data_IF_233898008284
#
_entry.id   IF_233898008284
#
_cell.length_a   1.000
_cell.length_b   1.000
_cell.length_c   1.000
_cell.angle_alpha   90.00
_cell.angle_beta   90.00
_cell.angle_gamma   90.00
#
_symmetry.space_group_name_H-M   'P 1'
#
loop_
_entity.id
_entity.type
_entity.pdbx_description
1 polymer ?
#
# COMPACT_ATOMS: atom_id res chain seq x y z
N UNK A 1 6.38 -8.56 10.66
CA UNK A 1 5.60 -6.86 11.75
C UNK A 1 5.78 -5.72 10.64
N UNK A 2 6.30 -5.29 9.67
CA UNK A 2 6.03 -4.19 9.06
C UNK A 2 5.24 -5.14 7.78
N UNK A 3 5.13 -5.97 7.35
CA UNK A 3 4.23 -6.56 6.43
C UNK A 3 3.03 -6.88 6.36
N UNK A 4 2.61 -7.29 7.92
CA UNK A 4 1.23 -7.31 8.12
C UNK A 4 0.84 -5.81 8.53
N UNK A 5 1.29 -5.05 8.85
CA UNK A 5 0.77 -3.40 8.70
C UNK A 5 0.06 -2.85 7.51
N UNK A 6 1.15 -3.38 6.59
CA UNK A 6 0.66 -2.16 5.20
C UNK A 6 -0.53 -3.39 4.94
N UNK A 7 -0.90 -4.85 4.93
CA UNK A 7 -1.73 -5.57 4.61
C UNK A 7 -2.83 -5.01 5.08
N UNK A 8 -2.88 -4.81 6.45
CA UNK A 8 -4.15 -4.53 7.44
C UNK A 8 -4.39 -3.06 6.74
N UNK A 9 -3.56 -1.53 6.54
CA UNK A 9 -3.50 -0.37 6.01
C UNK A 9 -4.64 -0.31 4.51
N UNK A 10 -3.60 -1.49 3.43
CA UNK A 10 -4.31 -1.54 2.39
C UNK A 10 -5.84 -1.96 2.53
N UNK A 11 -6.08 -2.87 3.35
CA UNK A 11 -7.30 -3.82 3.33
C UNK A 11 -8.71 -2.42 4.29
N UNK A 12 -8.06 -1.87 4.90
CA UNK A 12 -8.61 -0.74 5.53
C UNK A 12 -9.50 0.62 4.68
N UNK A 13 -8.69 0.39 3.93
CA UNK A 13 -8.25 1.99 2.80
C UNK A 13 -9.23 1.27 1.53
N UNK A 14 -9.64 -0.08 0.75
CA UNK A 14 -9.59 -0.64 0.16
C UNK A 14 -8.24 -0.79 -1.09
N UNK A 15 -7.36 -0.63 -0.56
CA UNK A 15 -5.98 -1.04 -1.67
C UNK A 15 -6.22 -2.47 -1.71
N UNK A 16 -6.33 -2.81 -2.95
CA UNK A 16 -6.36 -4.42 -3.51
C UNK A 16 -4.55 -4.72 -2.99
N UNK A 17 -4.23 -5.88 -3.35
CA UNK A 17 -2.99 -6.43 -2.89
C UNK A 17 -2.16 -6.06 -4.15
N UNK A 18 -2.79 -5.88 -5.71
CA UNK A 18 -2.36 -5.14 -6.76
C UNK A 18 -2.19 -3.97 -6.84
N UNK A 19 -2.07 -3.20 -5.17
CA UNK A 19 -2.08 -1.71 -5.55
C UNK A 19 -3.84 -0.78 -6.25
N UNK A 20 -4.30 -1.52 -6.30
CA UNK A 20 -5.63 -0.96 -7.21
C UNK A 20 -7.04 -0.32 -6.13
N UNK A 21 -7.58 0.75 -5.99
CA UNK A 21 -8.47 0.76 -5.76
C UNK A 21 -9.97 0.58 -6.16
N UNK A 22 -10.97 0.08 -6.29
CA UNK A 22 -12.14 -0.38 -6.71
C UNK A 22 -12.82 1.07 -7.33
N UNK A 23 -13.00 0.83 -8.41
CA UNK A 23 -13.67 2.64 -9.24
C UNK A 23 -14.86 2.87 -8.17
N UNK A 24 -15.58 2.17 -7.10
CA UNK A 24 -16.89 2.41 -6.74
C UNK A 24 -16.76 3.74 -5.56
N UNK A 25 -15.23 3.89 -5.06
CA UNK A 25 -15.32 5.23 -4.00
C UNK A 25 -15.03 6.31 -4.93
N UNK A 26 -15.49 7.51 -4.66
CA UNK A 26 -15.13 8.85 -5.49
C UNK A 26 -14.07 8.58 -5.10
N UNK A 27 -12.93 9.17 -6.02
CA UNK A 27 -11.79 9.80 -5.76
C UNK A 27 -12.25 11.67 -5.11
N UNK A 28 -11.46 11.70 -4.26
CA UNK A 28 -11.56 13.05 -3.42
C UNK A 28 -13.13 12.62 -2.98
N UNK A 29 -13.47 11.86 -2.25
CA UNK A 29 -14.71 11.36 -1.21
C UNK A 29 -13.76 11.52 0.59
N UNK A 30 -13.78 12.03 0.95
CA UNK A 30 -14.46 12.19 2.41
C UNK A 30 -12.85 11.71 3.25
N UNK A 31 -11.84 10.98 2.94
CA UNK A 31 -10.92 10.70 3.46
C UNK A 31 -9.90 10.31 2.46
N UNK A 32 -9.42 11.29 2.39
CA UNK A 32 -7.66 11.25 1.17
C UNK A 32 -6.63 11.45 1.95
N UNK A 33 -6.92 11.37 4.13
CA UNK A 33 -5.74 11.38 4.71
C UNK A 33 -4.61 10.12 4.55
N UNK A 34 -4.79 8.82 3.97
CA UNK A 34 -3.93 8.11 3.53
C UNK A 34 -3.09 8.33 2.81
N UNK A 35 -3.48 9.41 2.01
CA UNK A 35 -2.25 10.14 0.98
C UNK A 35 -1.04 10.18 1.54
N UNK A 36 -1.26 10.55 2.96
CA UNK A 36 0.07 10.67 3.48
C UNK A 36 1.07 9.96 3.69
N UNK A 37 0.34 8.58 3.46
CA UNK A 37 1.06 7.09 3.67
C UNK A 37 1.28 6.12 2.30
N UNK A 38 0.61 6.79 1.52
CA UNK A 38 0.39 6.06 0.19
C UNK A 38 0.96 7.36 -0.84
N UNK A 39 1.52 6.88 -2.20
CA UNK A 39 1.75 7.37 -3.41
C UNK A 39 1.16 7.08 -4.46
N UNK A 40 0.08 7.66 -4.90
CA UNK A 40 -0.42 7.62 -6.17
C UNK A 40 0.72 7.64 -7.78
N UNK A 41 0.89 6.46 -8.84
CA UNK A 41 1.60 6.40 -9.77
C UNK A 41 0.22 7.16 -10.70
N UNK A 42 0.87 7.64 -11.92
CA UNK A 42 -0.32 7.53 -13.37
C UNK A 42 -0.88 6.63 -13.76
N UNK A 43 -0.90 5.44 -12.90
CA UNK A 43 -1.75 4.05 -13.38
C UNK A 43 -2.63 4.00 -12.38
N UNK A 44 -3.39 4.53 -11.53
CA UNK A 44 -3.56 4.62 -10.67
C UNK A 44 -3.53 3.23 -9.18
N UNK A 45 -1.98 3.19 -9.44
CA UNK A 45 -1.43 2.37 -8.64
C UNK A 45 -1.46 3.19 -7.14
N UNK A 46 -1.79 3.03 -5.78
CA UNK A 46 -1.19 3.24 -4.80
C UNK A 46 -0.01 2.43 -4.36
N UNK A 47 0.96 3.03 -3.70
CA UNK A 47 2.22 2.60 -3.34
C UNK A 47 2.50 3.28 -1.77
N UNK A 48 3.18 2.16 -0.84
CA UNK A 48 3.11 3.11 0.65
C UNK A 48 4.50 3.49 0.11
N UNK A 49 4.75 4.50 1.12
CA UNK A 49 6.04 5.46 1.27
C UNK A 49 6.59 4.67 2.57
N UNK A 50 7.19 3.51 2.21
CA UNK A 50 7.76 2.31 3.41
C UNK A 50 9.40 2.18 2.91
N UNK A 51 9.70 2.14 4.50
CA UNK A 51 11.59 1.61 3.77
C UNK A 51 11.12 0.27 4.54
N UNK A 52 11.53 -0.84 3.77
CA UNK A 52 12.03 -2.37 4.61
C UNK A 52 13.87 -2.11 4.61
N UNK A 53 13.92 -2.47 5.59
CA UNK A 53 15.06 -2.87 6.37
C UNK A 53 15.96 -4.01 6.47
N UNK A 54 16.48 -4.88 6.02
CA UNK A 54 17.04 -6.03 6.18
C UNK A 54 18.76 -6.54 6.34
N UNK A 55 18.55 -7.11 7.67
CA UNK A 55 20.33 -7.15 7.51
C UNK A 55 20.77 -8.33 6.57
N UNK A 56 19.68 -9.38 6.31
CA UNK A 56 19.98 -10.69 5.57
C UNK A 56 18.95 -10.33 4.53
N UNK A 57 19.80 -10.65 3.22
CA UNK A 57 19.25 -10.84 2.16
C UNK A 57 18.21 -11.52 1.37
N UNK A 58 17.98 -12.52 1.94
CA UNK A 58 16.74 -13.71 1.89
C UNK A 58 15.63 -13.40 1.51
N UNK A 59 15.43 -12.15 3.15
CA UNK A 59 14.01 -12.06 3.84
C UNK A 59 13.59 -10.96 3.06
N UNK A 60 13.84 -10.23 2.61
CA UNK A 60 13.10 -9.04 1.44
C UNK A 60 12.82 -9.92 0.02
N UNK A 61 13.66 -11.02 -0.28
CA UNK A 61 13.15 -11.33 -1.65
C UNK A 61 11.65 -12.40 -1.62
N UNK A 62 11.55 -12.90 -0.27
CA UNK A 62 10.19 -13.42 0.32
C UNK A 62 8.75 -12.37 0.58
N UNK A 63 9.19 -11.29 0.73
CA UNK A 63 8.30 -10.46 1.04
C UNK A 63 7.85 -10.00 -0.29
N UNK A 64 6.65 -10.45 -0.74
CA UNK A 64 5.89 -9.43 -1.38
C UNK A 64 5.53 -7.93 -1.29
N UNK A 65 5.44 -7.20 -1.88
CA UNK A 65 5.02 -5.72 -2.10
C UNK A 65 3.47 -5.89 -1.07
N UNK A 66 3.13 -4.89 -0.31
CA UNK A 66 1.91 -5.32 0.65
C UNK A 66 0.58 -4.73 -0.28
N UNK A 67 1.10 -4.09 -1.16
CA UNK A 67 0.71 -3.44 -2.66
C UNK A 67 1.49 -3.05 -3.68
#
# INVERSE_FOLDING_TARGET
>A
MGNTCWELYCLEHGIQPDGQMPSDKPIGGHDDSFTTFFSETGAGKYVPRAIFVDLEPTALALVSPPC
#
